data_IF_673081972150
#
_entry.id   IF_673081972150
#
_cell.length_a   1.000
_cell.length_b   1.000
_cell.length_c   1.000
_cell.angle_alpha   90.00
_cell.angle_beta   90.00
_cell.angle_gamma   90.00
#
_symmetry.space_group_name_H-M   'P 1'
#
loop_
_entity.id
_entity.type
_entity.pdbx_description
1 polymer ?
#
# COMPACT_ATOMS: atom_id res chain seq x y z
N UNK A 1 15.74 9.41 -10.83
CA UNK A 1 14.79 7.96 -11.23
C UNK A 1 16.21 7.31 -10.96
N UNK A 2 15.41 6.35 -10.37
CA UNK A 2 16.36 4.71 -10.00
C UNK A 2 16.68 4.39 -11.28
N UNK A 3 18.36 3.75 -11.46
CA UNK A 3 18.78 3.12 -12.65
C UNK A 3 18.51 2.17 -13.03
N UNK A 4 18.21 1.30 -12.00
CA UNK A 4 16.69 0.36 -12.57
C UNK A 4 15.68 0.12 -13.47
N UNK A 5 14.69 1.16 -12.87
CA UNK A 5 13.40 1.39 -13.29
C UNK A 5 13.82 2.29 -15.04
N UNK A 6 14.89 3.30 -14.97
CA UNK A 6 15.12 2.91 -16.21
C UNK A 6 15.52 2.11 -17.42
N UNK A 7 16.64 1.30 -16.50
CA UNK A 7 17.08 -0.10 -17.46
C UNK A 7 15.74 -0.71 -17.94
N UNK A 8 14.95 -0.63 -17.23
CA UNK A 8 13.39 -0.95 -17.74
C UNK A 8 12.74 -0.59 -18.54
N UNK A 9 13.03 0.44 -19.10
CA UNK A 9 12.32 1.38 -20.24
C UNK A 9 11.05 2.42 -19.41
N UNK A 10 11.17 2.25 -18.08
CA UNK A 10 9.80 2.61 -17.20
C UNK A 10 10.47 4.61 -16.62
N UNK A 11 10.55 5.06 -17.79
CA UNK A 11 11.14 7.01 -17.54
C UNK A 11 9.74 7.40 -17.39
N UNK A 12 8.73 7.18 -17.63
CA UNK A 12 7.31 7.91 -17.68
C UNK A 12 6.13 6.74 -17.22
N UNK A 13 5.19 7.22 -17.08
CA UNK A 13 4.06 6.58 -16.62
C UNK A 13 4.28 5.92 -14.72
N UNK A 14 3.48 5.41 -14.26
CA UNK A 14 3.06 4.68 -12.74
C UNK A 14 4.24 3.77 -12.60
N UNK A 15 4.91 4.07 -11.28
CA UNK A 15 5.92 3.36 -10.51
C UNK A 15 5.96 1.75 -10.57
N UNK A 16 4.26 1.47 -10.31
CA UNK A 16 3.78 0.21 -10.09
C UNK A 16 3.45 -0.38 -11.40
N UNK A 17 3.46 -1.49 -11.88
CA UNK A 17 3.34 -1.89 -13.31
C UNK A 17 3.67 -3.59 -13.19
N UNK A 18 2.36 -4.05 -14.30
CA UNK A 18 2.75 -5.47 -14.39
C UNK A 18 4.16 -5.75 -14.68
N UNK A 19 4.68 -6.82 -14.05
CA UNK A 19 5.95 -7.78 -14.66
C UNK A 19 5.38 -8.93 -15.29
N UNK A 20 5.58 -8.73 -16.37
CA UNK A 20 5.45 -10.41 -17.29
C UNK A 20 6.19 -11.60 -16.60
N UNK A 21 5.71 -13.07 -16.64
CA UNK A 21 5.81 -14.25 -16.97
C UNK A 21 7.57 -14.51 -16.64
N UNK A 22 7.94 -13.40 -17.66
CA UNK A 22 9.54 -13.41 -18.28
C UNK A 22 10.31 -12.63 -17.14
N UNK A 23 9.58 -12.20 -16.68
CA UNK A 23 10.35 -11.01 -15.59
C UNK A 23 10.72 -9.59 -16.04
N UNK A 24 10.21 -9.47 -17.18
CA UNK A 24 9.99 -8.38 -17.90
C UNK A 24 8.70 -7.08 -17.75
N UNK A 25 8.90 -6.33 -17.07
CA UNK A 25 8.12 -5.15 -17.28
C UNK A 25 7.00 -5.06 -18.44
N UNK A 26 5.88 -5.77 -18.17
CA UNK A 26 4.66 -5.12 -19.26
C UNK A 26 4.11 -3.67 -19.81
N UNK A 27 5.18 -3.06 -21.24
CA UNK A 27 4.96 -2.16 -22.11
C UNK A 27 3.69 -2.07 -22.52
N UNK A 28 3.30 -0.63 -22.96
CA UNK A 28 2.12 -0.38 -23.84
C UNK A 28 2.06 -1.41 -24.67
N UNK A 29 3.43 -1.86 -25.66
CA UNK A 29 3.51 -2.99 -26.97
C UNK A 29 3.00 -4.06 -26.65
N UNK A 30 3.45 -4.32 -25.52
CA UNK A 30 3.33 -6.05 -24.74
C UNK A 30 2.14 -6.57 -24.20
N UNK A 31 1.33 -5.46 -23.81
CA UNK A 31 0.01 -5.62 -23.33
C UNK A 31 -0.88 -6.01 -24.37
N UNK A 32 -2.03 -6.76 -23.28
CA UNK A 32 -3.41 -7.28 -24.30
C UNK A 32 -3.39 -6.21 -25.01
N UNK A 33 -4.00 -6.16 -26.50
CA UNK A 33 -4.68 -4.52 -27.26
C UNK A 33 -5.96 -4.44 -27.06
N UNK A 34 -6.76 -5.43 -25.37
CA UNK A 34 -8.05 -5.21 -24.84
C UNK A 34 -7.94 -4.21 -23.65
N UNK A 35 -6.34 -4.33 -23.09
CA UNK A 35 -6.10 -3.38 -21.61
C UNK A 35 -6.87 -1.92 -21.92
N UNK A 36 -7.37 -1.53 -20.83
CA UNK A 36 -7.92 -0.22 -20.54
C UNK A 36 -6.58 1.05 -20.59
N UNK A 37 -7.07 1.85 -20.64
CA UNK A 37 -6.33 2.85 -19.72
C UNK A 37 -5.32 2.74 -18.35
N UNK A 38 -6.69 2.59 -17.92
CA UNK A 38 -6.35 1.82 -16.58
C UNK A 38 -5.53 0.46 -16.47
N UNK A 39 -5.18 -0.15 -17.68
CA UNK A 39 -4.50 -1.36 -17.19
C UNK A 39 -2.44 -0.34 -17.29
N UNK A 40 -2.50 0.81 -17.13
CA UNK A 40 -1.38 1.49 -16.86
C UNK A 40 -0.96 0.99 -15.19
N UNK A 41 -2.39 1.11 -14.87
CA UNK A 41 -1.79 1.26 -12.97
C UNK A 41 -2.16 -0.58 -12.29
N UNK A 42 -1.57 -0.96 -11.45
CA UNK A 42 -2.14 -1.57 -10.66
C UNK A 42 -3.51 -2.00 -10.49
N UNK A 43 -4.17 -3.32 -10.50
CA UNK A 43 -5.52 -2.67 -9.69
C UNK A 43 -5.55 -2.80 -8.20
N UNK A 44 -6.26 -1.96 -7.81
CA UNK A 44 -6.46 -1.73 -6.24
C UNK A 44 -6.28 -3.45 -5.67
N UNK A 45 -7.12 -4.02 -6.01
CA UNK A 45 -7.12 -5.29 -5.91
C UNK A 45 -6.20 -6.25 -5.86
N UNK A 46 -5.34 -6.13 -6.69
CA UNK A 46 -4.06 -6.44 -7.13
C UNK A 46 -3.26 -6.20 -5.89
N UNK A 47 -3.01 -4.91 -5.72
CA UNK A 47 -2.52 -4.39 -4.19
C UNK A 47 -2.52 -5.59 -3.09
N UNK A 48 -3.68 -5.26 -2.73
CA UNK A 48 -4.88 -5.53 -1.84
C UNK A 48 -4.09 -7.46 -1.93
N UNK A 49 -3.67 -8.19 -2.96
CA UNK A 49 -3.58 -9.70 -3.17
C UNK A 49 -2.56 -9.71 -2.50
N UNK A 50 -1.15 -8.58 -2.95
CA UNK A 50 0.12 -8.51 -2.75
C UNK A 50 0.20 -8.48 -1.22
N UNK A 51 -0.63 -7.54 -0.67
CA UNK A 51 0.06 -7.28 0.32
C UNK A 51 -0.35 -8.71 1.29
N UNK A 52 -2.14 -9.52 1.53
CA UNK A 52 -2.35 -11.12 1.78
C UNK A 52 -1.25 -11.84 1.86
N UNK A 53 -0.79 -12.13 0.39
CA UNK A 53 0.66 -12.60 0.17
C UNK A 53 1.61 -12.85 0.88
N UNK A 54 2.01 -11.83 1.17
CA UNK A 54 3.59 -10.92 2.01
C UNK A 54 3.19 -11.63 3.58
N UNK A 55 1.47 -10.83 3.84
CA UNK A 55 1.46 -11.09 5.47
C UNK A 55 1.53 -12.20 5.38
N UNK A 56 0.92 -13.83 5.01
CA UNK A 56 0.98 -14.96 4.92
C UNK A 56 2.51 -15.58 4.88
N UNK A 57 3.11 -14.80 4.01
CA UNK A 57 4.93 -15.73 3.80
C UNK A 57 5.45 -15.12 5.03
N UNK A 58 5.36 -14.22 5.87
CA UNK A 58 5.66 -13.17 7.27
C UNK A 58 5.22 -14.36 8.41
N UNK A 59 3.98 -15.18 8.09
CA UNK A 59 3.61 -15.83 9.37
C UNK A 59 2.86 -15.21 10.16
N UNK A 60 2.45 -14.06 9.96
CA UNK A 60 1.94 -12.75 10.67
C UNK A 60 0.32 -13.17 11.35
N UNK A 61 -0.24 -12.89 12.53
CA UNK A 61 -1.45 -13.10 12.76
C UNK A 61 -2.38 -12.21 12.55
N UNK A 62 -3.40 -12.19 12.70
CA UNK A 62 -4.38 -10.62 12.67
C UNK A 62 -4.79 -10.94 14.15
N UNK A 63 -5.59 -9.88 14.35
CA UNK A 63 -5.77 -8.93 15.83
C UNK A 63 -7.36 -9.51 15.70
N UNK A 64 -7.62 -10.70 14.94
CA UNK A 64 -9.17 -10.47 14.53
C UNK A 64 -9.65 -10.37 13.32
N UNK A 65 -8.89 -9.12 12.94
CA UNK A 65 -9.11 -7.67 11.38
C UNK A 65 -8.43 -9.08 10.20
N UNK A 66 -9.34 -8.89 9.12
CA UNK A 66 -8.58 -9.52 7.97
C UNK A 66 -7.20 -8.11 7.50
N UNK A 67 -6.21 -9.19 7.26
CA UNK A 67 -5.15 -8.50 6.36
C UNK A 67 -5.52 -7.90 5.21
N UNK A 68 -5.58 -6.79 5.00
CA UNK A 68 -5.84 -5.56 3.92
C UNK A 68 -4.41 -4.65 3.79
N UNK A 69 -4.82 -3.84 2.20
CA UNK A 69 -3.54 -2.48 1.97
C UNK A 69 -4.42 -1.58 2.90
N UNK A 70 -5.51 -1.33 3.50
CA UNK A 70 -6.21 0.10 4.15
C UNK A 70 -5.18 -0.54 5.73
N UNK A 71 -4.72 -1.94 6.36
CA UNK A 71 -4.28 -2.57 7.49
C UNK A 71 -2.98 -1.67 7.23
N UNK A 72 -2.24 -1.47 6.33
CA UNK A 72 -0.63 -0.66 6.03
C UNK A 72 -0.94 0.55 6.77
N UNK A 73 -1.87 1.29 6.09
CA UNK A 73 -2.11 2.93 6.54
C UNK A 73 -2.46 2.52 8.18
N UNK A 74 -3.37 1.92 8.76
CA UNK A 74 -3.65 1.78 10.13
C UNK A 74 -2.66 1.33 10.90
N UNK A 75 -1.59 0.75 10.25
CA UNK A 75 -0.24 0.16 10.95
C UNK A 75 0.57 0.91 11.47
N UNK A 76 1.20 2.09 10.55
CA UNK A 76 1.49 3.43 10.37
C UNK A 76 1.11 4.64 11.37
N UNK A 77 -0.57 4.36 11.12
CA UNK A 77 -0.93 5.33 12.04
C UNK A 77 -1.06 4.69 13.64
N UNK A 78 -1.46 3.35 13.71
CA UNK A 78 -1.04 3.11 15.41
C UNK A 78 0.40 3.57 15.70
N UNK A 79 1.91 3.56 14.77
CA UNK A 79 2.86 3.36 15.13
C UNK A 79 2.99 5.05 15.38
N UNK A 80 2.69 5.68 14.40
CA UNK A 80 2.24 7.22 14.97
C UNK A 80 1.98 7.76 16.49
N UNK A 81 0.72 7.45 16.61
CA UNK A 81 0.06 7.38 18.09
C UNK A 81 1.19 6.85 19.03
N UNK A 82 1.38 5.87 19.12
CA UNK A 82 2.42 5.01 20.38
C UNK A 82 3.62 6.50 20.25
N UNK A 83 3.90 6.98 19.52
CA UNK A 83 5.35 7.55 19.73
C UNK A 83 4.66 8.55 20.04
N UNK A 84 3.54 9.71 20.26
CA UNK A 84 3.39 10.32 20.93
C UNK A 84 3.19 11.67 19.67
N UNK A 85 2.86 11.33 18.73
CA UNK A 85 3.29 12.65 17.48
C UNK A 85 1.70 13.44 17.63
N UNK A 86 2.03 14.63 17.47
CA UNK A 86 0.72 15.73 17.35
C UNK A 86 -0.65 15.51 16.47
N UNK A 87 -1.28 15.79 16.61
CA UNK A 87 -2.58 15.46 15.92
C UNK A 87 -2.15 15.95 14.34
N UNK A 88 -1.64 17.26 14.24
CA UNK A 88 -1.81 17.92 13.03
C UNK A 88 -0.56 17.18 12.79
N UNK A 89 0.58 16.74 13.01
CA UNK A 89 1.36 15.29 12.29
C UNK A 89 0.76 14.65 11.72
N UNK A 90 0.02 14.15 12.59
CA UNK A 90 -0.70 12.85 12.21
C UNK A 90 -1.62 13.06 11.03
N UNK A 91 -2.26 14.20 11.39
CA UNK A 91 -3.54 14.13 10.06
C UNK A 91 -2.52 14.58 8.57
N UNK A 92 -1.11 15.13 9.08
CA UNK A 92 -0.36 15.72 7.58
C UNK A 92 0.02 14.32 6.76
N UNK A 93 0.63 13.33 7.88
CA UNK A 93 1.42 12.30 7.37
C UNK A 93 0.11 11.50 6.78
N UNK A 94 -1.07 11.14 7.35
CA UNK A 94 -2.27 10.34 6.59
C UNK A 94 -3.04 11.47 5.13
N UNK A 95 -2.55 12.26 5.13
CA UNK A 95 -3.42 13.01 4.73
C UNK A 95 -5.17 12.91 5.11
N UNK A 96 -5.27 13.22 6.83
CA UNK A 96 -6.98 12.83 7.21
C UNK A 96 -7.22 14.21 6.96
N UNK A 97 -8.55 14.26 7.30
CA UNK A 97 -9.29 15.79 7.54
C UNK A 97 -8.91 16.42 8.70
N UNK A 98 -8.48 17.28 9.02
CA UNK A 98 -7.82 18.47 9.85
C UNK A 98 -8.82 18.84 10.65
N UNK A 99 -8.78 18.46 12.22
CA UNK A 99 -9.61 18.62 13.20
C UNK A 99 -10.34 16.96 13.59
N UNK A 100 -10.84 15.80 12.71
CA UNK A 100 -11.22 15.39 12.47
C UNK A 100 -10.94 14.21 13.48
N UNK A 101 -11.79 14.43 14.64
CA UNK A 101 -11.43 13.08 15.77
C UNK A 101 -11.64 11.72 15.36
N UNK A 102 -12.34 11.59 14.56
CA UNK A 102 -12.62 9.98 14.05
C UNK A 102 -10.91 9.10 13.30
N UNK A 103 -10.45 10.34 13.30
CA UNK A 103 -9.33 9.75 12.73
C UNK A 103 -8.57 8.79 13.40
N UNK A 104 -7.83 9.49 14.67
CA UNK A 104 -7.33 8.56 15.88
C UNK A 104 -7.87 7.58 16.26
N UNK A 105 -9.68 7.25 15.99
CA UNK A 105 -10.54 6.82 16.93
C UNK A 105 -10.73 5.22 16.19
N UNK A 106 -10.52 5.42 14.11
CA UNK A 106 -10.51 4.40 13.56
C UNK A 106 -9.32 3.71 13.07
N UNK A 107 -8.35 4.70 12.84
CA UNK A 107 -7.03 4.35 11.82
C UNK A 107 -5.76 3.84 13.39
N UNK A 108 -5.81 4.24 14.64
CA UNK A 108 -5.07 3.81 15.31
C UNK A 108 -5.53 2.90 15.99
N UNK A 109 -4.80 1.20 15.78
CA UNK A 109 -5.59 0.41 16.08
C UNK A 109 -4.21 -0.78 17.29
N UNK A 110 -4.00 -0.01 18.28
CA UNK A 110 -3.29 -0.37 19.28
C UNK A 110 -3.61 -2.32 19.52
N UNK A 111 -2.34 -3.13 19.38
CA UNK A 111 -2.49 -4.40 19.95
C UNK A 111 -3.12 -4.33 21.34
N UNK A 112 -4.28 -5.31 21.54
CA UNK A 112 -4.25 -5.66 23.03
C UNK A 112 -2.89 -6.35 22.87
N UNK A 113 -2.13 -5.92 23.60
CA UNK A 113 -0.83 -6.14 24.25
C UNK A 113 -1.43 -7.61 25.03
N UNK A 114 -1.59 -9.18 24.70
CA UNK A 114 -1.50 -10.03 25.64
C UNK A 114 -0.30 -10.18 25.89
N UNK A 115 0.56 -9.50 27.87
CA UNK A 115 0.99 -9.67 28.51
C UNK A 115 1.19 -11.32 28.80
#
# INVERSE_FOLDING_TARGET
>A
MDRFLASQGMTTGPVFGEVLRSGRVALPETRAKKATTRGDHLWPQTVNQIVKHWFAAARLTTDGRPASSQGLRAGAATDLGENGVTDEEFQEAGRWVKGSAMTRRVCMRPGEGRG
#
